data_IF_514422586670
#
_entry.id   IF_514422586670
#
_cell.length_a   1.000
_cell.length_b   1.000
_cell.length_c   1.000
_cell.angle_alpha   90.00
_cell.angle_beta   90.00
_cell.angle_gamma   90.00
#
_symmetry.space_group_name_H-M   'P 1'
#
loop_
_entity.id
_entity.type
_entity.pdbx_description
1 polymer ?
#
# COMPACT_ATOMS: atom_id res chain seq x y z
N UNK A 1 25.77 -66.96 0.16
CA UNK A 1 24.66 -66.07 0.34
C UNK A 1 25.25 -65.09 -0.53
N UNK A 2 24.55 -64.62 -1.22
CA UNK A 2 24.78 -63.33 -2.19
C UNK A 2 23.75 -62.67 -2.85
N UNK A 3 23.65 -61.46 -2.06
CA UNK A 3 22.29 -60.76 -2.40
C UNK A 3 22.73 -60.13 -3.67
N UNK A 4 21.89 -60.38 -5.13
CA UNK A 4 22.38 -59.09 -6.40
C UNK A 4 21.17 -58.30 -6.18
N UNK A 5 21.68 -56.88 -5.95
CA UNK A 5 20.52 -55.68 -5.29
C UNK A 5 20.62 -54.89 -6.54
N UNK A 6 19.38 -55.72 -7.19
CA UNK A 6 18.93 -54.73 -8.72
C UNK A 6 17.95 -53.32 -8.65
N UNK A 7 18.64 -52.39 -8.43
CA UNK A 7 18.21 -51.05 -7.68
C UNK A 7 17.52 -50.18 -8.96
N UNK A 8 16.08 -50.48 -9.17
CA UNK A 8 15.50 -49.87 -10.05
C UNK A 8 14.98 -48.44 -9.56
N UNK A 9 15.64 -47.37 -9.73
CA UNK A 9 15.63 -46.02 -9.49
C UNK A 9 14.50 -45.73 -10.95
N UNK A 10 13.04 -45.58 -10.14
CA UNK A 10 12.45 -44.83 -10.69
C UNK A 10 12.36 -43.37 -10.58
N UNK A 11 12.99 -42.77 -12.27
CA UNK A 11 13.44 -41.13 -11.92
C UNK A 11 11.77 -40.78 -11.74
N UNK A 12 11.44 -40.25 -10.59
CA UNK A 12 9.92 -39.52 -10.40
C UNK A 12 10.23 -37.76 -11.29
N UNK A 13 9.82 -37.84 -12.37
CA UNK A 13 9.73 -36.36 -13.00
C UNK A 13 8.59 -35.78 -12.06
N UNK A 14 9.12 -34.80 -11.17
CA UNK A 14 8.82 -33.87 -10.63
C UNK A 14 8.87 -32.70 -11.87
N UNK A 15 7.60 -32.78 -12.90
CA UNK A 15 6.82 -32.07 -13.42
C UNK A 15 6.90 -30.58 -12.69
N UNK A 16 7.53 -29.63 -12.67
CA UNK A 16 7.67 -28.23 -12.42
C UNK A 16 6.39 -27.58 -13.02
N UNK A 17 4.70 -27.96 -12.63
CA UNK A 17 4.02 -27.02 -13.18
C UNK A 17 4.20 -26.23 -12.87
N UNK A 18 4.86 -24.96 -13.33
CA UNK A 18 4.89 -23.60 -12.57
C UNK A 18 3.86 -22.58 -12.86
N UNK A 19 2.71 -22.90 -12.23
CA UNK A 19 1.55 -22.00 -12.21
C UNK A 19 1.34 -21.07 -11.90
N UNK A 20 0.84 -20.09 -12.97
CA UNK A 20 1.31 -18.35 -12.53
C UNK A 20 -0.47 -18.42 -12.57
N UNK A 21 -0.36 -16.97 -10.98
CA UNK A 21 -1.60 -16.82 -11.31
C UNK A 21 -2.03 -15.73 -11.69
N UNK A 22 -3.83 -15.57 -12.02
CA UNK A 22 -4.36 -14.34 -13.12
C UNK A 22 -4.34 -13.26 -12.00
N UNK A 23 -3.46 -12.08 -12.11
CA UNK A 23 -3.84 -11.28 -10.97
C UNK A 23 -3.96 -10.15 -11.89
N UNK A 24 -5.29 -10.01 -11.25
CA UNK A 24 -5.61 -8.31 -11.68
C UNK A 24 -5.63 -6.95 -10.82
N UNK A 25 -4.95 -6.50 -11.42
CA UNK A 25 -4.26 -5.24 -10.55
C UNK A 25 -5.38 -3.85 -11.44
N UNK A 26 -5.76 -2.66 -10.27
CA UNK A 26 -6.40 -1.96 -10.62
C UNK A 26 -5.87 -1.08 -9.28
N UNK A 27 -5.84 0.30 -10.26
CA UNK A 27 -5.27 1.72 -10.08
C UNK A 27 -6.91 2.16 -8.45
N UNK A 28 -6.68 3.82 -8.48
CA UNK A 28 -8.13 4.27 -7.42
C UNK A 28 -9.20 3.81 -7.70
N UNK A 29 -9.64 3.40 -6.77
CA UNK A 29 -11.45 2.49 -6.65
C UNK A 29 -12.77 3.77 -6.50
N UNK A 30 -11.79 4.75 -5.67
CA UNK A 30 -13.01 5.45 -5.26
C UNK A 30 -14.93 5.23 -5.15
N UNK A 31 -14.63 4.00 -4.26
CA UNK A 31 -15.69 3.27 -4.13
C UNK A 31 -16.65 2.60 -5.04
N UNK A 32 -16.05 2.64 -6.40
CA UNK A 32 -16.62 1.91 -7.27
C UNK A 32 -16.46 0.51 -7.61
N UNK A 33 -16.93 -0.39 -6.73
CA UNK A 33 -16.40 -1.66 -6.25
C UNK A 33 -17.42 -1.94 -7.41
N UNK A 34 -18.88 -1.76 -7.22
CA UNK A 34 -19.52 -2.44 -8.38
C UNK A 34 -18.95 -2.51 -9.74
N UNK A 35 -18.66 -1.65 -10.11
CA UNK A 35 -17.75 -1.49 -11.23
C UNK A 35 -16.63 -2.05 -11.83
N UNK A 36 -15.59 -2.36 -10.29
CA UNK A 36 -14.61 -2.69 -10.44
C UNK A 36 -14.79 -4.70 -10.38
N UNK A 37 -15.93 -5.05 -9.90
CA UNK A 37 -16.07 -6.67 -9.95
C UNK A 37 -17.26 -6.77 -11.44
N UNK A 38 -17.43 -5.76 -11.97
CA UNK A 38 -18.55 -5.72 -13.60
C UNK A 38 -16.98 -5.46 -14.51
N UNK A 39 -15.77 -5.26 -14.34
CA UNK A 39 -15.00 -5.36 -15.38
C UNK A 39 -14.42 -6.63 -15.15
N UNK A 40 -13.83 -6.98 -13.96
CA UNK A 40 -13.43 -8.94 -14.19
C UNK A 40 -14.00 -9.55 -14.31
N UNK A 41 -15.40 -9.47 -14.37
CA UNK A 41 -16.48 -10.31 -15.26
C UNK A 41 -16.44 -10.03 -16.74
N UNK A 42 -16.62 -8.82 -16.84
CA UNK A 42 -16.65 -8.81 -18.33
C UNK A 42 -15.08 -9.25 -19.01
N UNK A 43 -13.88 -9.00 -18.08
CA UNK A 43 -12.29 -9.54 -18.79
C UNK A 43 -12.42 -11.38 -18.61
N UNK A 44 -13.00 -11.42 -17.52
CA UNK A 44 -13.18 -13.26 -17.65
C UNK A 44 -14.37 -13.61 -18.79
N UNK A 45 -15.58 -13.11 -19.00
CA UNK A 45 -16.41 -13.38 -19.77
C UNK A 45 -15.43 -13.19 -21.50
N UNK A 46 -14.94 -12.20 -21.68
CA UNK A 46 -14.50 -12.12 -22.97
C UNK A 46 -13.53 -12.69 -23.60
N UNK A 47 -12.51 -12.94 -22.47
CA UNK A 47 -11.22 -13.79 -22.70
C UNK A 47 -11.26 -15.21 -22.23
N UNK A 48 -11.88 -15.84 -22.03
CA UNK A 48 -12.65 -17.34 -21.26
C UNK A 48 -11.40 -17.83 -20.19
N UNK A 49 -11.29 -16.53 -19.35
CA UNK A 49 -9.89 -17.04 -18.12
C UNK A 49 -10.94 -16.59 -16.86
N UNK A 50 -10.20 -16.93 -15.77
CA UNK A 50 -10.72 -17.10 -14.55
C UNK A 50 -9.93 -16.04 -14.08
N UNK A 51 -10.24 -15.12 -13.37
CA UNK A 51 -8.71 -14.29 -12.31
C UNK A 51 -8.96 -14.80 -10.91
N UNK A 52 -7.62 -15.16 -10.40
CA UNK A 52 -7.33 -15.84 -8.78
C UNK A 52 -7.43 -14.53 -8.49
N UNK A 53 -6.89 -13.10 -8.00
CA UNK A 53 -7.05 -12.52 -6.98
C UNK A 53 -6.94 -10.81 -7.48
N UNK A 54 -7.58 -10.07 -6.82
CA UNK A 54 -7.72 -8.80 -7.33
C UNK A 54 -7.12 -8.25 -6.35
N UNK A 55 -5.94 -7.27 -6.99
CA UNK A 55 -5.62 -6.22 -6.08
C UNK A 55 -6.06 -4.44 -6.63
N UNK A 56 -5.96 -3.81 -5.41
CA UNK A 56 -6.55 -2.69 -5.20
C UNK A 56 -5.84 -1.49 -4.52
N UNK A 57 -4.52 -0.62 -5.45
CA UNK A 57 -3.71 0.05 -4.64
C UNK A 57 -4.75 1.47 -4.20
N UNK A 58 -4.90 1.17 -3.65
CA UNK A 58 -5.92 3.05 -3.02
C UNK A 58 -7.18 3.62 -3.31
N UNK A 59 -7.19 4.30 -2.73
CA UNK A 59 -8.71 4.94 -2.89
C UNK A 59 -9.75 4.06 -2.30
N UNK A 60 -9.58 3.00 -1.53
CA UNK A 60 -10.52 1.89 -1.82
C UNK A 60 -11.76 2.68 -1.23
N UNK A 61 -11.62 3.59 -0.39
CA UNK A 61 -13.19 4.27 0.26
C UNK A 61 -13.82 2.86 1.20
N UNK A 62 -13.37 2.29 2.17
CA UNK A 62 -14.29 1.46 2.66
C UNK A 62 -15.20 1.95 3.42
N UNK A 63 -16.26 2.41 2.99
CA UNK A 63 -17.14 3.35 3.80
C UNK A 63 -18.19 2.82 4.13
N UNK A 64 -19.06 2.50 5.67
CA UNK A 64 -19.91 1.30 6.23
C UNK A 64 -21.00 2.28 6.15
N UNK A 65 -21.12 3.24 6.71
CA UNK A 65 -21.88 4.31 6.77
C UNK A 65 -21.56 5.90 7.10
N UNK A 66 -22.24 6.65 7.11
CA UNK A 66 -22.57 7.71 7.07
C UNK A 66 -21.64 8.33 8.25
N UNK A 67 -21.62 8.14 8.99
CA UNK A 67 -20.28 8.57 9.88
C UNK A 67 -18.91 8.36 9.70
N UNK A 68 -18.56 7.07 8.74
CA UNK A 68 -17.44 7.05 8.22
C UNK A 68 -16.62 7.89 6.92
N UNK A 69 -17.80 8.72 6.42
CA UNK A 69 -17.50 9.97 5.77
C UNK A 69 -16.65 11.06 6.67
N UNK A 70 -16.85 11.43 7.80
CA UNK A 70 -16.66 12.22 8.88
C UNK A 70 -14.71 12.22 9.07
N UNK A 71 -14.67 10.68 8.56
CA UNK A 71 -13.02 10.61 9.02
C UNK A 71 -12.51 10.46 7.31
N UNK A 72 -13.03 10.80 6.48
CA UNK A 72 -12.12 11.26 5.01
C UNK A 72 -11.49 12.45 4.94
N UNK A 73 -10.20 12.31 4.21
CA UNK A 73 -9.60 13.36 4.13
C UNK A 73 -10.41 14.19 2.46
N UNK A 74 -11.63 14.11 2.18
CA UNK A 74 -12.05 14.61 1.12
C UNK A 74 -13.04 15.99 1.34
N UNK A 75 -12.75 17.15 0.60
CA UNK A 75 -14.06 17.95 0.62
C UNK A 75 -15.83 17.74 0.60
N UNK A 76 -16.23 18.25 1.48
CA UNK A 76 -17.70 17.23 1.67
C UNK A 76 -18.53 17.49 0.57
N UNK A 77 -18.52 18.42 -0.96
CA UNK A 77 -19.08 17.91 -1.72
C UNK A 77 -19.04 17.22 -2.06
N UNK A 78 -17.71 16.62 -1.93
CA UNK A 78 -17.27 15.32 -2.57
C UNK A 78 -17.71 13.44 -1.91
N UNK A 79 -18.05 14.28 -0.82
CA UNK A 79 -18.09 13.04 -0.25
C UNK A 79 -19.15 12.24 -0.29
N UNK A 80 -19.19 10.81 -0.91
CA UNK A 80 -20.34 9.84 -1.21
C UNK A 80 -20.08 8.63 -0.34
N UNK A 81 -21.29 7.54 -0.53
CA UNK A 81 -21.07 6.71 0.22
C UNK A 81 -20.33 5.20 0.11
N UNK A 82 -20.41 5.31 -1.66
CA UNK A 82 -20.17 4.61 -2.50
C UNK A 82 -20.92 3.45 -3.03
N UNK A 83 -19.92 2.15 -2.86
CA UNK A 83 -20.81 1.14 -3.15
C UNK A 83 -20.02 0.07 -2.02
N UNK A 84 -19.68 0.03 -1.31
CA UNK A 84 -18.78 -1.06 -0.56
C UNK A 84 -19.93 -1.04 0.84
N UNK A 85 -20.48 -0.19 1.55
CA UNK A 85 -20.91 -0.93 2.40
C UNK A 85 -22.35 -2.27 2.12
N UNK A 86 -22.65 -1.88 0.69
CA UNK A 86 -23.10 -3.46 0.32
C UNK A 86 -22.76 -4.65 0.28
N UNK A 87 -21.32 -4.61 0.37
CA UNK A 87 -20.18 -6.14 0.64
C UNK A 87 -20.42 -6.23 2.09
N UNK A 88 -19.82 -4.97 3.15
CA UNK A 88 -20.17 -4.99 4.24
C UNK A 88 -21.17 -5.65 5.19
N UNK A 89 -22.33 -5.31 4.19
CA UNK A 89 -24.00 -5.85 5.27
C UNK A 89 -24.32 -7.02 4.42
N UNK A 90 -23.57 -7.80 3.18
CA UNK A 90 -23.46 -8.92 2.97
C UNK A 90 -25.12 -8.84 1.81
N UNK A 91 -25.55 -7.75 1.16
CA UNK A 91 -26.55 -7.75 0.16
C UNK A 91 -25.56 -8.01 -1.09
N UNK A 92 -24.39 -7.93 -0.74
CA UNK A 92 -23.63 -8.16 -2.26
C UNK A 92 -22.25 -9.34 -1.76
N UNK A 93 -22.14 -10.31 -2.64
CA UNK A 93 -20.62 -10.92 -2.66
C UNK A 93 -19.44 -10.47 -3.27
N UNK A 94 -18.59 -9.98 -2.79
CA UNK A 94 -17.31 -10.14 -3.75
C UNK A 94 -16.66 -11.59 -4.54
N UNK A 95 -17.07 -11.47 -5.57
CA UNK A 95 -16.64 -12.63 -6.39
C UNK A 95 -15.50 -13.46 -6.52
N UNK A 96 -14.20 -12.33 -6.46
CA UNK A 96 -12.91 -12.94 -6.67
C UNK A 96 -12.09 -12.40 -5.24
N UNK A 97 -11.31 -12.90 -4.74
CA UNK A 97 -10.30 -12.52 -3.69
C UNK A 97 -9.68 -11.17 -4.13
N UNK A 98 -9.97 -10.23 -3.27
CA UNK A 98 -10.04 -8.91 -3.32
C UNK A 98 -8.86 -8.61 -2.32
N UNK A 99 -7.25 -7.98 -2.98
CA UNK A 99 -6.55 -7.96 -1.82
C UNK A 99 -6.25 -6.00 -1.86
N UNK A 100 -6.10 -5.41 -0.76
CA UNK A 100 -6.25 -3.49 -0.36
C UNK A 100 -5.71 -3.21 0.43
N UNK A 101 -4.83 -1.88 -0.13
CA UNK A 101 -4.11 -1.47 0.75
C UNK A 101 -5.11 -0.27 0.72
N UNK A 102 -4.56 1.22 1.71
CA UNK A 102 -5.39 2.36 1.80
C UNK A 102 -4.40 3.38 0.83
N UNK A 103 -5.71 4.27 0.05
CA UNK A 103 -5.44 5.65 -0.37
C UNK A 103 -5.11 7.02 0.92
N UNK A 104 -4.87 7.86 0.17
CA UNK A 104 -5.09 9.24 1.05
C UNK A 104 -7.13 9.41 1.20
N UNK A 105 -8.00 9.11 0.42
CA UNK A 105 -9.29 9.24 0.52
C UNK A 105 -9.59 8.12 0.82
N UNK A 106 -9.80 7.77 2.51
CA UNK A 106 -10.14 6.48 3.01
C UNK A 106 -11.23 7.18 4.38
N UNK A 107 -12.18 5.72 4.73
CA UNK A 107 -12.53 5.70 5.73
C UNK A 107 -11.03 5.51 6.98
N UNK A 108 -11.12 6.14 7.19
CA UNK A 108 -9.44 6.38 7.90
C UNK A 108 -9.64 5.77 9.13
N UNK A 109 -10.97 5.82 9.64
CA UNK A 109 -11.61 5.07 11.67
C UNK A 109 -11.52 3.44 11.21
N UNK A 110 -12.21 3.22 9.95
CA UNK A 110 -12.04 1.55 9.94
C UNK A 110 -10.50 0.73 9.38
N UNK A 111 -10.32 1.69 8.90
CA UNK A 111 -8.51 1.10 8.22
C UNK A 111 -8.17 0.70 9.64
N UNK A 112 -8.15 1.77 10.42
CA UNK A 112 -7.24 1.57 11.60
C UNK A 112 -8.08 0.28 12.73
N UNK A 113 -9.15 -0.10 12.28
CA UNK A 113 -9.10 -1.26 13.21
C UNK A 113 -8.76 -2.58 12.93
N UNK A 114 -8.37 -2.24 11.47
CA UNK A 114 -7.86 -3.34 10.75
C UNK A 114 -6.31 -3.13 10.51
N UNK A 115 -5.31 -2.14 11.18
CA UNK A 115 -3.98 -1.58 10.71
C UNK A 115 -3.20 -3.03 10.48
N UNK A 116 -3.03 -4.63 11.52
CA UNK A 116 -2.46 -5.50 11.09
C UNK A 116 -2.59 -6.27 9.98
N UNK A 117 -4.04 -5.76 9.36
CA UNK A 117 -4.38 -6.46 8.27
C UNK A 117 -5.78 -7.19 8.86
N UNK A 118 -6.59 -7.16 7.87
CA UNK A 118 -7.84 -7.99 8.18
C UNK A 118 -9.21 -8.33 6.93
N UNK A 119 -10.38 -8.50 7.27
CA UNK A 119 -11.20 -8.48 6.02
C UNK A 119 -12.35 -7.62 6.32
N UNK A 120 -11.88 -6.79 5.40
CA UNK A 120 -12.88 -5.63 5.39
C UNK A 120 -14.21 -6.16 4.88
N UNK A 121 -14.92 -7.06 3.92
CA UNK A 121 -15.76 -7.77 4.09
C UNK A 121 -15.86 -8.96 3.52
N UNK A 122 -16.78 -9.72 3.29
CA UNK A 122 -16.31 -11.15 3.14
C UNK A 122 -15.50 -11.39 1.64
N UNK A 123 -14.37 -12.22 1.98
CA UNK A 123 -13.92 -12.01 0.57
C UNK A 123 -12.70 -11.06 0.00
N UNK A 124 -13.11 -9.73 0.84
CA UNK A 124 -12.21 -8.63 0.56
C UNK A 124 -11.20 -8.56 2.19
N UNK A 125 -9.86 -8.25 1.94
CA UNK A 125 -8.92 -8.56 2.64
C UNK A 125 -7.82 -7.49 2.50
N UNK A 126 -8.01 -5.85 3.68
CA UNK A 126 -6.92 -5.31 3.90
C UNK A 126 -5.55 -5.88 3.96
N UNK A 127 -4.58 -5.02 3.70
CA UNK A 127 -3.20 -5.44 4.06
C UNK A 127 -3.12 -5.19 5.37
N UNK A 128 -3.37 -4.07 5.56
CA UNK A 128 -2.98 -3.07 7.20
C UNK A 128 -1.97 -2.06 6.74
N UNK A 129 -1.41 -0.75 7.82
CA UNK A 129 -0.65 0.25 7.20
C UNK A 129 0.64 0.07 6.38
N UNK A 130 1.07 -1.48 6.71
CA UNK A 130 2.10 -2.16 5.94
C UNK A 130 1.49 -3.45 6.34
N UNK A 131 1.57 -4.25 5.05
CA UNK A 131 1.46 -5.86 5.38
C UNK A 131 2.57 -6.64 4.53
N UNK A 132 2.30 -8.13 4.60
CA UNK A 132 2.19 -9.19 3.80
C UNK A 132 1.51 -10.40 4.31
N UNK A 133 1.08 -11.09 2.65
CA UNK A 133 0.22 -12.27 2.51
C UNK A 133 0.78 -13.06 1.63
N UNK A 134 0.41 -14.02 1.26
CA UNK A 134 0.43 -15.24 0.05
C UNK A 134 -0.84 -15.67 -0.33
N UNK A 135 -1.01 -15.50 -1.83
CA UNK A 135 -2.46 -16.25 -2.51
C UNK A 135 -1.64 -17.32 -3.36
N UNK A 136 -1.91 -18.79 -2.69
CA UNK A 136 -1.37 -19.52 -3.25
C UNK A 136 -0.08 -19.73 -3.86
N UNK A 137 1.11 -19.04 -2.27
CA UNK A 137 2.66 -19.44 -2.64
C UNK A 137 2.84 -17.82 -3.55
N UNK A 138 1.98 -17.26 -4.22
CA UNK A 138 2.73 -15.87 -4.80
C UNK A 138 2.59 -14.79 -3.26
N UNK A 139 3.73 -14.28 -3.31
CA UNK A 139 4.07 -13.64 -1.89
C UNK A 139 3.69 -11.70 -2.09
N UNK A 140 2.63 -10.73 -1.74
CA UNK A 140 2.29 -10.11 -2.08
C UNK A 140 2.28 -9.18 -0.73
N UNK A 141 3.49 -8.42 -0.67
CA UNK A 141 3.68 -7.14 0.04
C UNK A 141 2.82 -5.45 -0.26
N UNK A 142 3.05 -4.89 0.25
CA UNK A 142 2.40 -3.51 0.55
C UNK A 142 2.56 -2.57 1.57
N UNK A 143 2.19 -1.17 1.03
CA UNK A 143 2.36 0.27 2.48
C UNK A 143 0.57 0.98 1.98
N UNK A 144 0.29 1.29 2.48
CA UNK A 144 -1.03 1.97 2.87
C UNK A 144 -0.77 3.63 3.06
N UNK A 145 -1.36 4.51 2.12
CA UNK A 145 -1.41 5.95 2.31
C UNK A 145 -0.38 6.62 1.48
N UNK A 146 0.15 7.88 1.13
CA UNK A 146 0.51 8.43 0.77
C UNK A 146 1.81 9.58 1.63
N UNK A 147 2.84 9.70 1.11
CA UNK A 147 3.63 10.64 1.53
C UNK A 147 3.73 12.18 2.00
N UNK A 148 3.66 12.71 3.48
CA UNK A 148 3.85 13.79 4.08
C UNK A 148 5.42 13.64 5.01
N UNK A 149 6.32 14.83 4.61
CA UNK A 149 7.17 14.95 5.42
C UNK A 149 7.39 15.22 7.10
N UNK A 150 6.15 15.81 7.75
CA UNK A 150 6.17 15.88 8.68
C UNK A 150 5.93 14.63 9.76
N UNK A 151 4.67 14.20 8.93
CA UNK A 151 3.84 12.87 9.41
C UNK A 151 4.73 11.33 9.17
N UNK A 152 5.75 11.26 8.02
CA UNK A 152 6.59 9.91 8.26
C UNK A 152 7.24 10.21 8.88
N UNK A 153 7.46 9.30 10.24
CA UNK A 153 8.13 8.74 11.26
C UNK A 153 8.77 7.50 11.22
N UNK A 154 9.51 7.56 10.09
CA UNK A 154 10.48 5.72 9.83
C UNK A 154 9.38 4.63 9.78
N UNK A 155 8.99 4.19 8.64
CA UNK A 155 7.96 3.42 8.40
C UNK A 155 8.72 1.99 8.45
N UNK A 156 9.69 1.62 9.33
CA UNK A 156 10.89 0.57 8.96
C UNK A 156 10.63 -0.67 9.14
N UNK A 157 9.44 -0.85 9.58
CA UNK A 157 9.08 -2.55 9.95
C UNK A 157 8.97 -2.90 8.14
N UNK A 158 8.38 -2.58 7.38
CA UNK A 158 8.52 -3.27 6.00
C UNK A 158 10.20 -3.43 5.39
N UNK A 159 10.73 -2.79 6.16
CA UNK A 159 12.00 -2.73 5.64
C UNK A 159 13.15 -4.15 5.90
N UNK A 160 12.15 -4.51 6.97
CA UNK A 160 12.99 -6.06 7.64
C UNK A 160 12.59 -6.95 6.52
N UNK A 161 11.76 -6.98 5.81
CA UNK A 161 11.02 -8.10 5.26
C UNK A 161 12.05 -8.40 3.77
N UNK A 162 11.96 -9.88 3.06
CA UNK A 162 13.08 -10.46 2.34
C UNK A 162 11.76 -10.19 0.77
N UNK A 163 12.32 -10.26 -0.23
CA UNK A 163 11.97 -9.87 -1.86
C UNK A 163 10.37 -10.52 -1.62
N UNK A 164 9.30 -9.36 -1.80
CA UNK A 164 8.42 -10.16 -2.47
C UNK A 164 8.03 -10.71 -4.02
N UNK A 165 7.24 -10.79 -3.99
CA UNK A 165 6.98 -11.07 -5.97
C UNK A 165 6.04 -10.19 -5.98
N UNK A 166 5.14 -9.34 -5.35
CA UNK A 166 4.41 -7.75 -5.82
C UNK A 166 4.53 -7.33 -4.66
N UNK A 167 4.92 -5.63 -4.50
CA UNK A 167 4.66 -4.91 -3.69
C UNK A 167 3.58 -4.20 -4.37
N UNK A 168 2.81 -3.60 -3.56
CA UNK A 168 1.66 -2.29 -3.64
C UNK A 168 2.02 -0.94 -3.00
N UNK A 169 2.21 -0.25 -3.90
CA UNK A 169 1.84 1.49 -2.66
C UNK A 169 0.96 1.65 -4.05
N UNK A 170 0.08 3.21 -2.99
CA UNK A 170 -0.51 3.75 -3.31
C UNK A 170 0.33 5.29 -4.65
N UNK A 171 0.81 5.87 -3.95
CA UNK A 171 1.53 6.90 -4.02
C UNK A 171 2.94 6.47 -5.23
N UNK A 172 3.48 6.64 -5.81
CA UNK A 172 4.27 6.59 -7.02
C UNK A 172 5.90 6.02 -5.93
N UNK A 173 7.02 5.29 -6.09
CA UNK A 173 8.24 6.21 -5.82
C UNK A 173 8.77 7.15 -6.10
N UNK A 174 9.66 7.81 -5.60
CA UNK A 174 10.36 9.10 -6.39
C UNK A 174 10.89 9.02 -7.27
N UNK A 175 10.64 9.90 -8.15
CA UNK A 175 11.92 10.05 -9.58
C UNK A 175 11.67 8.38 -10.08
N UNK A 176 10.51 7.94 -10.30
CA UNK A 176 9.86 6.76 -10.92
C UNK A 176 10.17 6.71 -12.41
N UNK A 177 9.82 7.99 -12.79
CA UNK A 177 9.16 8.42 -13.85
C UNK A 177 10.69 8.29 -15.04
N UNK A 178 11.90 8.47 -14.33
CA UNK A 178 12.86 8.48 -15.39
C UNK A 178 13.71 7.21 -15.54
N UNK A 179 12.62 5.89 -15.02
CA UNK A 179 12.83 4.16 -15.60
C UNK A 179 11.74 3.70 -16.73
N UNK A 180 11.30 5.14 -17.32
CA UNK A 180 10.11 4.98 -18.48
C UNK A 180 9.82 6.22 -19.23
N UNK A 181 8.99 5.95 -20.15
CA UNK A 181 8.83 7.07 -20.92
C UNK A 181 8.39 8.33 -20.25
N UNK A 182 9.13 8.74 -19.78
CA UNK A 182 8.66 10.59 -19.19
C UNK A 182 8.66 11.37 -20.29
N UNK A 183 9.26 11.32 -21.15
CA UNK A 183 8.21 12.48 -22.74
C UNK A 183 7.33 12.09 -22.89
N UNK A 184 6.78 11.14 -22.72
CA UNK A 184 5.76 10.86 -23.46
C UNK A 184 4.54 10.48 -22.50
N UNK A 185 4.76 10.85 -20.95
CA UNK A 185 4.49 11.24 -19.78
C UNK A 185 3.75 12.64 -19.70
N UNK A 186 4.78 13.45 -19.85
CA UNK A 186 5.15 14.92 -19.42
C UNK A 186 4.03 15.29 -20.51
N UNK A 187 4.15 14.83 -22.21
CA UNK A 187 3.02 15.15 -23.44
C UNK A 187 1.45 14.92 -23.14
N UNK A 188 1.11 14.19 -21.74
CA UNK A 188 -0.06 13.34 -21.04
C UNK A 188 -0.30 14.41 -19.91
N UNK A 189 0.56 14.73 -18.98
CA UNK A 189 0.33 15.52 -18.11
C UNK A 189 1.69 16.26 -17.80
N UNK A 190 1.85 17.56 -18.38
CA UNK A 190 3.46 18.84 -18.52
C UNK A 190 3.13 19.10 -17.28
N UNK A 191 2.05 19.60 -16.02
CA UNK A 191 2.30 19.78 -14.68
C UNK A 191 3.43 18.81 -14.30
N UNK A 192 3.22 17.87 -14.32
CA UNK A 192 4.32 16.80 -13.65
C UNK A 192 5.68 17.33 -13.97
N UNK A 193 6.09 18.84 -14.59
CA UNK A 193 7.62 18.68 -14.93
C UNK A 193 7.97 19.27 -13.91
N UNK A 194 7.43 20.58 -13.17
CA UNK A 194 7.66 20.35 -11.91
C UNK A 194 8.55 19.96 -10.69
N UNK A 195 7.39 19.02 -10.83
CA UNK A 195 7.43 18.13 -9.50
C UNK A 195 8.48 16.97 -9.35
N UNK A 196 8.31 16.71 -10.78
CA UNK A 196 9.83 15.62 -11.23
C UNK A 196 11.44 16.50 -11.33
N UNK A 197 11.22 18.14 -11.40
CA UNK A 197 12.11 18.58 -11.37
C UNK A 197 12.70 19.01 -10.00
N UNK A 198 11.80 19.03 -8.94
CA UNK A 198 11.89 19.13 -6.92
C UNK A 198 11.92 17.86 -6.58
N UNK A 199 11.61 16.74 -6.88
CA UNK A 199 11.40 15.52 -6.69
C UNK A 199 10.61 15.57 -5.94
N UNK A 200 9.40 16.37 -6.07
CA UNK A 200 7.77 16.07 -5.10
C UNK A 200 6.55 15.16 -5.57
N UNK A 201 7.39 14.77 -7.09
CA UNK A 201 6.81 14.01 -7.38
C UNK A 201 6.95 12.54 -6.99
N UNK A 202 6.14 11.87 -5.81
CA UNK A 202 5.86 11.13 -5.14
C UNK A 202 6.53 10.62 -3.90
N UNK A 203 7.13 9.47 -3.40
CA UNK A 203 7.02 9.13 -2.36
C UNK A 203 8.98 8.75 -1.92
N UNK A 204 9.41 8.97 -1.94
CA UNK A 204 11.26 8.95 -1.73
C UNK A 204 11.36 7.51 -0.41
N UNK A 205 10.16 7.21 0.70
CA UNK A 205 10.29 6.38 1.33
C UNK A 205 9.71 4.90 0.55
N UNK A 206 8.88 5.35 -0.68
CA UNK A 206 8.69 3.91 -1.57
C UNK A 206 10.11 3.72 -2.33
N UNK A 207 10.32 4.67 -2.81
CA UNK A 207 11.83 4.23 -3.86
C UNK A 207 12.72 3.74 -2.86
N UNK A 208 13.19 4.03 -1.38
CA UNK A 208 13.99 3.61 -0.51
C UNK A 208 13.76 1.94 -0.55
N UNK A 209 12.33 1.70 0.01
CA UNK A 209 11.50 0.47 -0.39
C UNK A 209 11.97 -0.70 -1.65
N UNK A 210 11.76 -0.05 -2.60
CA UNK A 210 12.12 -0.50 -4.03
C UNK A 210 13.56 -0.94 -4.01
N UNK A 211 14.50 -0.43 -3.74
CA UNK A 211 15.72 -0.25 -3.53
C UNK A 211 15.69 -1.58 -2.89
N UNK A 212 15.50 -1.68 -1.61
CA UNK A 212 15.68 -2.29 -0.25
C UNK A 212 15.13 -3.84 -0.60
N UNK A 213 13.75 -4.08 -0.79
CA UNK A 213 13.16 -5.06 -1.44
C UNK A 213 13.33 -5.82 -2.22
N UNK A 214 13.46 -5.19 -3.45
CA UNK A 214 13.61 -5.72 -5.47
C UNK A 214 12.54 -6.28 -5.91
N UNK A 215 11.22 -6.04 -5.04
CA UNK A 215 10.39 -6.95 -5.53
C UNK A 215 10.06 -7.13 -7.44
N UNK A 216 9.46 -8.23 -7.61
CA UNK A 216 9.42 -8.71 -9.23
C UNK A 216 8.62 -7.33 -9.98
N UNK A 217 7.57 -7.51 -9.13
CA UNK A 217 6.12 -6.42 -9.21
C UNK A 217 6.11 -5.09 -8.70
N UNK A 218 6.25 -4.08 -8.93
CA UNK A 218 5.44 -2.64 -8.12
C UNK A 218 4.61 -2.38 -8.93
N UNK A 219 3.34 -1.93 -7.79
CA UNK A 219 1.98 -1.64 -8.34
C UNK A 219 1.37 -0.11 -7.58
N UNK A 220 1.15 0.58 -8.08
CA UNK A 220 0.95 2.40 -8.05
C UNK A 220 -0.65 2.64 -8.30
N UNK A 221 -1.00 3.58 -7.52
CA UNK A 221 -2.26 4.20 -8.36
C UNK A 221 -1.90 5.86 -8.18
N UNK A 222 -2.98 6.92 -7.45
CA UNK A 222 -2.62 8.29 -7.16
C UNK A 222 -2.59 9.04 -7.95
N UNK A 223 -1.60 9.22 -8.44
CA UNK A 223 -1.13 10.08 -9.98
C UNK A 223 -2.36 9.74 -11.26
N UNK A 224 -3.40 9.34 -11.35
CA UNK A 224 -4.58 9.09 -11.99
C UNK A 224 -4.35 9.12 -14.09
N UNK A 225 -3.24 8.19 -13.94
CA UNK A 225 -2.85 7.74 -15.05
C UNK A 225 -1.86 6.16 -15.34
N UNK A 226 -2.25 5.66 -16.46
CA UNK A 226 -1.08 4.66 -16.10
C UNK A 226 0.16 5.31 -16.87
N UNK A 227 1.08 4.56 -16.04
CA UNK A 227 2.52 4.78 -16.59
C UNK A 227 3.28 3.06 -16.31
N UNK A 228 4.44 3.23 -16.94
CA UNK A 228 4.96 1.83 -17.07
C UNK A 228 6.87 1.98 -16.82
N UNK A 229 7.47 1.65 -16.21
CA UNK A 229 8.88 1.58 -15.66
C UNK A 229 9.32 0.52 -15.70
N UNK A 230 10.81 0.28 -16.00
CA UNK A 230 12.00 -1.16 -15.63
C UNK A 230 12.83 -0.81 -14.73
N UNK A 231 12.97 -0.86 -13.66
CA UNK A 231 14.34 -0.57 -12.53
C UNK A 231 14.87 -1.86 -12.31
N UNK A 232 16.15 -1.64 -13.06
CA UNK A 232 17.08 -2.70 -13.31
C UNK A 232 17.63 -2.24 -12.27
N UNK A 233 18.01 -3.71 -11.10
CA UNK A 233 19.33 -3.44 -9.78
C UNK A 233 20.17 -4.13 -10.16
N UNK A 234 21.37 -3.77 -9.79
CA UNK A 234 22.74 -3.96 -10.31
C UNK A 234 23.11 -5.66 -9.26
N UNK A 235 23.77 -6.36 -9.94
CA UNK A 235 23.98 -7.69 -9.44
C UNK A 235 25.38 -7.28 -8.27
N UNK A 236 24.97 -7.25 -7.00
CA UNK A 236 26.34 -7.07 -6.55
C UNK A 236 27.70 -7.68 -6.40
N UNK A 237 28.53 -6.99 -7.43
CA UNK A 237 29.71 -7.27 -7.80
C UNK A 237 30.63 -6.38 -7.90
N UNK A 238 31.82 -6.15 -7.31
CA UNK A 238 32.87 -5.15 -6.78
C UNK A 238 31.16 -3.89 -6.01
N UNK A 239 31.50 -2.83 -5.21
CA UNK A 239 33.01 -3.22 -4.37
C UNK A 239 33.71 -1.89 -4.61
N UNK A 240 33.93 -0.81 -3.99
CA UNK A 240 34.61 0.24 -3.82
C UNK A 240 35.13 1.07 -5.03
N UNK A 241 34.30 2.00 -5.25
CA UNK A 241 34.73 3.32 -5.73
C UNK A 241 34.08 4.25 -4.88
N UNK A 242 35.22 5.50 -4.70
CA UNK A 242 34.00 6.94 -3.79
C UNK A 242 34.20 7.54 -5.17
N UNK A 243 33.34 9.06 -5.06
CA UNK A 243 33.71 10.51 -5.89
C UNK A 243 33.09 10.20 -6.87
N UNK A 244 32.60 11.52 -7.57
CA UNK A 244 32.51 13.04 -6.94
C UNK A 244 31.51 13.46 -7.35
N UNK A 245 31.26 14.94 -6.79
CA UNK A 245 30.17 15.84 -7.62
C UNK A 245 31.00 16.99 -7.86
N UNK A 246 30.55 17.57 -8.54
CA UNK A 246 31.23 19.18 -9.59
C UNK A 246 29.86 19.94 -8.36
N UNK A 247 30.28 21.16 -7.52
CA UNK A 247 29.94 22.47 -7.65
C UNK A 247 30.83 22.93 -9.10
N UNK A 248 30.45 24.46 -8.82
CA UNK A 248 29.84 25.67 -8.41
C UNK A 248 28.83 26.32 -9.46
N UNK A 249 27.98 27.07 -9.13
CA UNK A 249 28.85 28.66 -9.52
C UNK A 249 27.91 29.70 -8.53
N UNK A 250 28.20 31.14 -7.90
CA UNK A 250 27.73 31.99 -7.47
C UNK A 250 26.48 32.28 -8.52
N UNK A 251 25.09 33.29 -8.28
CA UNK A 251 24.39 33.90 -7.52
C UNK A 251 24.35 35.21 -7.51
N UNK A 252 23.32 36.05 -7.00
CA UNK A 252 22.87 37.30 -6.91
C UNK A 252 21.47 37.85 -6.22
N UNK A 253 21.85 38.94 -5.62
CA UNK A 253 20.30 38.61 -5.06
C UNK A 253 19.92 40.30 -5.09
N UNK A 254 18.15 40.73 -4.92
CA UNK A 254 17.94 41.68 -4.58
C UNK A 254 16.87 41.43 -4.01
N UNK A 255 15.81 42.84 -2.86
CA UNK A 255 15.03 42.74 -1.48
C UNK A 255 13.70 43.49 -1.74
N UNK A 256 12.44 43.39 -2.04
CA UNK A 256 11.49 44.18 -2.22
C UNK A 256 10.38 43.93 -1.43
N UNK A 257 10.33 43.85 -0.16
CA UNK A 257 8.74 43.64 0.61
C UNK A 257 6.91 44.46 -0.18
N UNK A 258 6.52 43.30 0.62
CA UNK A 258 5.74 44.01 1.25
C UNK A 258 4.01 43.93 0.88
N UNK A 259 3.10 43.28 1.67
CA UNK A 259 1.60 43.73 1.82
C UNK A 259 0.52 43.48 0.38
N UNK A 260 0.23 42.09 0.91
CA UNK A 260 -1.81 41.94 1.13
C UNK A 260 -2.43 43.16 0.97
N UNK A 261 -3.86 43.01 0.70
CA UNK A 261 -4.93 41.70 1.04
C UNK A 261 -5.19 41.27 -0.13
N UNK A 262 -6.09 39.83 0.28
CA UNK A 262 -6.25 38.93 -0.55
C UNK A 262 -8.05 39.51 -0.82
N UNK A 263 -8.65 39.00 -1.88
CA UNK A 263 -10.14 39.14 -1.95
C UNK A 263 -10.68 37.83 -2.80
N UNK A 264 -11.46 37.07 -2.73
CA UNK A 264 -12.00 35.85 -3.68
C UNK A 264 -13.27 36.33 -4.65
N UNK A 265 -13.05 35.15 -5.78
CA UNK A 265 -14.01 35.29 -6.73
C UNK A 265 -13.62 33.96 -7.50
N UNK A 266 -14.35 33.33 -8.91
CA UNK A 266 -14.22 31.63 -8.95
C UNK A 266 -13.45 32.01 -10.63
N UNK A 267 -13.63 30.52 -11.15
CA UNK A 267 -14.47 29.86 -11.34
C UNK A 267 -14.31 28.44 -11.33
N UNK A 268 -15.15 27.13 -10.99
CA UNK A 268 -15.34 25.66 -11.37
C UNK A 268 -16.12 25.24 -12.82
N UNK A 269 -15.46 25.63 -13.39
CA UNK A 269 -16.52 25.27 -14.56
C UNK A 269 -16.55 23.57 -14.95
N UNK A 270 -18.48 23.21 -15.28
CA UNK A 270 -18.67 22.38 -16.35
C UNK A 270 -19.46 22.88 -16.90
N UNK A 271 -19.39 22.27 -17.91
CA UNK A 271 -19.89 21.71 -19.31
C UNK A 271 -20.19 22.75 -20.11
N UNK A 272 -20.11 22.81 -21.59
CA UNK A 272 -21.32 22.97 -22.78
C UNK A 272 -22.18 23.88 -22.59
N UNK A 273 -22.49 24.85 -23.32
CA UNK A 273 -22.97 25.67 -24.41
C UNK A 273 -22.54 26.29 -25.33
N UNK A 274 -22.63 26.86 -26.61
CA UNK A 274 -22.22 27.74 -27.40
C UNK A 274 -22.53 29.39 -27.34
N UNK A 275 -21.72 29.88 -28.16
CA UNK A 275 -21.73 31.43 -29.14
C UNK A 275 -20.80 32.54 -28.71
N UNK A 276 -20.28 32.95 -29.58
CA UNK A 276 -20.00 34.61 -29.96
C UNK A 276 -18.40 34.84 -29.05
N UNK A 277 -17.69 35.51 -29.59
CA UNK A 277 -16.25 36.43 -29.09
C UNK A 277 -15.71 37.75 -29.86
N UNK A 278 -15.32 38.94 -29.41
CA UNK A 278 -13.66 38.57 -28.68
C UNK A 278 -13.52 38.92 -27.45
N UNK A 279 -12.67 39.78 -27.12
CA UNK A 279 -11.00 40.38 -27.65
C UNK A 279 -10.82 41.24 -26.32
N UNK A 280 -9.20 40.82 -25.93
CA UNK A 280 -7.96 40.22 -26.45
C UNK A 280 -6.86 40.85 -25.55
N UNK A 281 -5.95 39.55 -26.02
CA UNK A 281 -4.31 39.63 -25.26
C UNK A 281 -3.71 40.05 -23.83
N UNK A 282 -2.76 40.08 -23.18
CA UNK A 282 -2.13 38.94 -22.87
C UNK A 282 -0.93 39.03 -21.64
N UNK A 283 -1.38 38.24 -20.89
CA UNK A 283 -0.85 37.81 -19.94
C UNK A 283 0.28 36.97 -19.85
N UNK A 284 1.90 36.79 -18.83
CA UNK A 284 2.91 36.18 -19.19
C UNK A 284 2.89 35.10 -17.91
N UNK A 285 3.41 33.61 -17.97
CA UNK A 285 3.02 32.72 -17.24
C UNK A 285 2.89 32.60 -15.90
N UNK A 286 1.92 32.17 -15.21
CA UNK A 286 2.21 32.20 -13.44
C UNK A 286 2.35 30.50 -13.12
N UNK A 287 2.95 30.52 -12.38
CA UNK A 287 3.54 28.66 -11.95
C UNK A 287 2.16 27.34 -11.62
N UNK A 288 2.31 26.64 -12.63
CA UNK A 288 0.77 25.34 -12.56
C UNK A 288 1.05 24.79 -11.33
N UNK A 289 -0.02 24.68 -10.38
CA UNK A 289 0.21 23.64 -9.47
C UNK A 289 -0.59 22.50 -10.16
N UNK A 290 -0.20 21.26 -9.87
CA UNK A 290 -0.21 19.89 -10.27
C UNK A 290 -2.13 19.50 -9.93
N UNK A 291 -2.90 19.43 -11.04
CA UNK A 291 -4.25 19.58 -10.63
C UNK A 291 -4.84 18.13 -10.19
N UNK A 292 -4.01 17.08 -10.34
CA UNK A 292 -4.19 15.55 -9.38
C UNK A 292 -3.24 15.42 -8.29
N UNK A 293 -2.83 16.14 -7.52
CA UNK A 293 -2.80 15.97 -6.16
C UNK A 293 -3.83 17.33 -5.38
N UNK A 294 -4.52 16.46 -4.66
CA UNK A 294 -5.77 16.82 -3.51
C UNK A 294 -4.72 17.04 -2.65
N UNK A 295 -4.47 18.34 -2.18
CA UNK A 295 -4.36 19.10 -1.04
C UNK A 295 -5.23 18.74 0.27
N UNK A 296 -4.89 18.15 0.88
CA UNK A 296 -5.51 17.76 2.52
C UNK A 296 -5.62 19.22 3.40
N UNK A 297 -6.50 19.65 3.61
CA UNK A 297 -6.33 20.78 4.21
C UNK A 297 -6.48 20.64 5.99
N UNK A 298 -5.21 21.04 6.72
CA UNK A 298 -5.07 21.29 7.95
C UNK A 298 -5.62 21.85 8.58
N UNK A 299 -6.82 21.12 9.17
CA UNK A 299 -7.52 22.03 10.60
C UNK A 299 -6.95 22.05 11.54
N UNK A 300 -5.41 22.68 11.84
CA UNK A 300 -4.75 22.41 13.09
C UNK A 300 -5.50 23.90 13.53
N UNK A 301 -5.92 23.63 15.10
CA UNK A 301 -6.41 25.02 15.98
C UNK A 301 -5.32 25.34 16.40
N UNK A 302 -4.62 26.70 16.26
CA UNK A 302 -3.75 27.70 16.78
C UNK A 302 -3.88 27.60 18.49
N UNK A 303 -3.09 27.46 19.02
CA UNK A 303 -2.94 27.41 20.32
C UNK A 303 -1.44 27.88 21.06
N UNK A 304 -1.19 29.24 22.19
CA UNK A 304 -0.10 29.85 21.75
C UNK A 304 1.23 29.38 22.46
N UNK A 305 2.31 29.92 22.76
CA UNK A 305 3.55 29.70 22.96
C UNK A 305 3.62 29.65 24.20
N UNK A 306 4.60 29.01 25.20
CA UNK A 306 5.36 29.84 26.39
C UNK A 306 6.91 28.51 26.59
N UNK A 307 7.79 29.30 26.88
CA UNK A 307 8.77 29.22 27.46
C UNK A 307 9.95 27.74 27.44
N UNK A 308 10.86 27.59 27.05
CA UNK A 308 12.24 27.86 27.53
C UNK A 308 12.63 26.29 28.46
N UNK A 309 14.00 26.69 28.80
CA UNK A 309 14.71 26.08 29.70
C UNK A 309 15.26 24.22 29.69
N UNK A 310 16.30 23.82 30.24
CA UNK A 310 17.04 23.41 29.34
C UNK A 310 17.61 21.71 29.31
N UNK A 311 18.44 21.35 28.37
CA UNK A 311 18.99 20.04 28.56
C UNK A 311 19.89 19.72 29.68
N UNK A 312 20.28 18.41 29.90
CA UNK A 312 21.44 18.31 30.87
C UNK A 312 23.05 17.14 29.93
N UNK A 313 23.81 17.49 30.31
CA UNK A 313 24.96 17.46 29.97
C UNK A 313 25.53 16.02 29.78
N UNK A 314 26.85 15.95 29.03
CA UNK A 314 27.67 14.55 28.47
C UNK A 314 28.42 14.03 29.66
N UNK A 315 28.72 12.85 29.95
CA UNK A 315 30.16 12.32 30.70
C UNK A 315 29.93 11.39 30.17
N UNK A 316 31.91 11.36 30.12
CA UNK A 316 32.62 10.48 29.93
C UNK A 316 32.77 9.18 30.92
N UNK A 317 32.48 7.67 30.65
CA UNK A 317 32.52 7.00 31.41
C UNK A 317 33.17 5.55 30.71
N UNK A 318 34.33 5.56 30.92
CA UNK A 318 35.16 4.35 30.60
C UNK A 318 35.03 3.12 30.00
N UNK A 319 36.04 2.82 29.14
CA UNK A 319 36.22 1.49 28.75
C UNK A 319 36.13 0.20 28.92
N UNK A 320 35.18 -1.02 29.08
CA UNK A 320 35.64 -2.58 29.28
C UNK A 320 35.56 -3.54 28.13
N UNK A 321 36.93 -3.92 28.32
CA UNK A 321 36.87 -4.98 27.14
C UNK A 321 36.31 -6.32 27.18
N UNK A 322 35.51 -6.66 26.29
CA UNK A 322 34.94 -8.45 26.18
C UNK A 322 35.00 -8.57 25.16
N UNK A 323 35.91 -9.15 24.30
CA UNK A 323 35.79 -9.73 22.49
C UNK A 323 34.71 -10.81 22.88
N UNK A 324 33.59 -11.04 21.68
CA UNK A 324 33.29 -12.36 20.73
C UNK A 324 33.09 -12.30 19.58
N UNK A 325 33.31 -13.19 19.20
CA UNK A 325 33.41 -13.09 17.43
C UNK A 325 32.22 -12.91 17.13
N UNK A 326 32.02 -12.30 16.00
CA UNK A 326 30.59 -12.01 15.01
C UNK A 326 30.71 -12.84 14.16
N UNK A 327 29.86 -13.29 13.70
CA UNK A 327 29.75 -14.58 12.52
C UNK A 327 29.07 -13.67 11.82
N UNK A 328 29.11 -13.89 10.17
CA UNK A 328 28.30 -13.12 9.51
C UNK A 328 27.21 -13.66 8.97
N UNK A 329 26.41 -13.22 9.49
CA UNK A 329 24.54 -13.25 9.13
C UNK A 329 24.43 -12.90 7.39
N UNK A 330 24.75 -13.55 6.74
CA UNK A 330 24.32 -13.54 5.80
C UNK A 330 22.50 -13.69 4.86
N UNK A 331 22.17 -12.11 4.99
CA UNK A 331 20.60 -11.97 4.64
C UNK A 331 20.39 -12.77 3.16
N UNK A 332 19.46 -13.73 3.38
CA UNK A 332 19.41 -13.94 1.73
C UNK A 332 19.20 -12.64 1.13
N UNK A 333 19.86 -13.01 0.07
CA UNK A 333 20.46 -11.31 -0.88
C UNK A 333 18.82 -11.42 -2.38
N UNK A 334 18.52 -10.03 -2.17
CA UNK A 334 17.21 -10.19 -3.04
C UNK A 334 17.61 -11.08 -4.45
N UNK A 335 16.94 -11.98 -4.86
CA UNK A 335 17.04 -12.80 -6.72
C UNK A 335 16.92 -12.06 -7.69
N UNK A 336 16.27 -10.64 -7.40
CA UNK A 336 15.86 -10.21 -8.78
C UNK A 336 16.38 -9.32 -9.22
N UNK A 337 17.00 -9.41 -10.38
CA UNK A 337 17.42 -8.12 -11.47
C UNK A 337 16.96 -7.30 -11.61
N UNK A 338 15.30 -7.11 -11.90
CA UNK A 338 14.61 -6.22 -12.05
C UNK A 338 13.21 -6.16 -11.69
N UNK A 339 12.74 -4.89 -10.98
CA UNK A 339 11.56 -4.64 -10.47
C UNK A 339 10.94 -4.02 -11.97
N UNK A 340 9.80 -4.61 -12.26
CA UNK A 340 8.54 -4.17 -13.56
C UNK A 340 7.56 -3.16 -12.38
N UNK A 341 7.38 -2.38 -12.97
CA UNK A 341 6.68 -0.99 -12.34
C UNK A 341 5.65 -0.92 -13.68
N UNK A 342 4.09 -0.91 -12.47
CA UNK A 342 2.89 -0.41 -13.22
C UNK A 342 1.96 0.51 -12.73
N UNK A 343 1.90 2.00 -13.04
CA UNK A 343 0.87 2.65 -11.95
C UNK A 343 -0.61 2.33 -13.38
N UNK A 344 -1.20 3.00 -12.75
CA UNK A 344 -2.77 2.33 -13.48
C UNK A 344 -3.87 3.84 -13.05
N UNK A 345 -4.90 4.37 -13.66
CA UNK A 345 -5.48 5.16 -13.66
C UNK A 345 -7.05 4.86 -12.83
N UNK A 346 -7.72 5.93 -12.27
CA UNK A 346 -8.78 6.16 -11.60
C UNK A 346 -9.94 4.93 -12.16
N UNK A 347 -10.90 4.12 -11.39
CA UNK A 347 -12.06 3.34 -11.57
C UNK A 347 -13.24 4.08 -12.37
N UNK A 348 -13.06 4.89 -13.72
CA UNK A 348 -13.68 6.02 -14.32
C UNK A 348 -14.00 5.25 -15.58
N UNK A 349 -14.69 5.47 -16.71
CA UNK A 349 -15.06 5.28 -17.76
C UNK A 349 -14.41 5.44 -18.76
N UNK A 350 -14.12 4.43 -19.87
CA UNK A 350 -12.92 4.98 -20.83
C UNK A 350 -11.42 5.10 -20.44
N UNK A 351 -11.01 5.26 -18.86
CA UNK A 351 -9.62 4.94 -18.71
C UNK A 351 -9.22 3.54 -18.50
N UNK A 352 -7.94 3.64 -18.60
CA UNK A 352 -7.03 2.37 -18.32
C UNK A 352 -6.48 2.42 -16.68
N UNK A 353 -8.18 2.03 -15.65
CA UNK A 353 -7.65 1.52 -14.99
C UNK A 353 -7.41 0.03 -14.01
N UNK A 354 -7.85 -0.82 -15.32
CA UNK A 354 -7.63 -2.45 -14.57
C UNK A 354 -6.55 -2.80 -15.63
N UNK A 355 -5.49 -3.53 -15.17
CA UNK A 355 -4.77 -4.80 -16.18
C UNK A 355 -5.02 -6.13 -15.90
N UNK A 356 -4.32 -7.48 -16.25
CA UNK A 356 -4.57 -8.88 -15.79
C UNK A 356 -3.07 -8.95 -16.46
N UNK A 357 -2.54 -9.60 -15.33
CA UNK A 357 -0.71 -9.93 -15.53
C UNK A 357 -0.58 -11.79 -15.06
N UNK A 358 0.01 -12.43 -15.74
CA UNK A 358 -0.06 -13.76 -15.67
C UNK A 358 1.67 -13.81 -14.33
N UNK A 359 0.99 -14.01 -12.98
CA UNK A 359 2.72 -13.79 -12.43
C UNK A 359 2.74 -15.30 -11.94
N UNK A 360 3.57 -15.74 -11.65
CA UNK A 360 4.72 -17.05 -11.01
C UNK A 360 5.11 -16.38 -9.65
N UNK A 361 4.95 -17.44 -8.84
CA UNK A 361 5.24 -17.46 -7.32
C UNK A 361 6.74 -17.82 -7.23
N UNK A 362 7.92 -16.75 -6.85
CA UNK A 362 9.31 -17.38 -6.00
C UNK A 362 9.61 -18.50 -5.86
N UNK A 363 8.29 -18.95 -4.51
CA UNK A 363 8.29 -20.10 -3.67
C UNK A 363 7.46 -21.01 -4.57
N UNK A 364 7.59 -22.30 -4.70
CA UNK A 364 6.77 -23.31 -5.41
C UNK A 364 5.57 -23.40 -4.39
N UNK A 365 4.51 -23.41 -4.68
CA UNK A 365 3.45 -23.67 -3.75
C UNK A 365 3.64 -25.28 -2.36
N UNK A 366 3.21 -25.38 -1.16
CA UNK A 366 3.44 -26.16 -0.76
C UNK A 366 2.13 -27.47 -0.83
N UNK A 367 1.79 -27.20 -2.14
CA UNK A 367 0.58 -27.96 -2.39
C UNK A 367 0.17 -27.88 -3.86
N UNK A 368 -1.22 -28.50 -3.97
CA UNK A 368 -1.50 -28.20 -5.33
C UNK A 368 -2.13 -26.44 -5.56
N UNK A 369 -1.73 -25.77 -6.38
CA UNK A 369 -3.19 -24.66 -6.61
C UNK A 369 -4.65 -24.74 -6.75
N UNK A 370 -5.22 -24.05 -5.78
CA UNK A 370 -6.43 -24.76 -5.45
C UNK A 370 -7.65 -23.18 -5.77
N UNK A 371 -9.05 -23.90 -6.68
CA UNK A 371 -10.08 -22.78 -6.67
C UNK A 371 -11.11 -23.01 -5.82
N UNK A 372 -11.36 -21.86 -5.43
CA UNK A 372 -10.63 -20.56 -5.03
C UNK A 372 -9.60 -20.76 -4.74
N UNK A 373 -8.80 -19.80 -4.52
CA UNK A 373 -7.34 -19.97 -4.39
C UNK A 373 -7.30 -19.37 -2.97
N UNK A 374 -6.19 -19.65 -2.16
CA UNK A 374 -5.91 -20.03 -0.58
C UNK A 374 -5.22 -19.07 -0.11
N UNK A 375 -5.93 -17.91 0.57
CA UNK A 375 -5.35 -16.28 1.13
C UNK A 375 -4.21 -16.95 2.71
N UNK A 376 -2.56 -17.42 2.70
CA UNK A 376 -2.46 -17.35 4.04
C UNK A 376 -1.26 -16.08 4.39
N UNK A 377 -1.14 -16.39 5.77
CA UNK A 377 -0.12 -15.16 6.13
C UNK A 377 1.07 -15.84 5.93
N UNK A 378 2.28 -14.93 5.60
CA UNK A 378 3.55 -14.50 5.54
C UNK A 378 4.73 -14.63 6.68
N UNK A 379 4.83 -16.03 6.68
CA UNK A 379 5.18 -15.78 8.10
C UNK A 379 6.72 -15.46 8.74
N UNK A 380 7.57 -14.92 7.46
CA UNK A 380 8.41 -13.69 7.80
C UNK A 380 7.28 -12.39 8.39
N UNK A 381 6.70 -11.87 7.54
CA UNK A 381 5.87 -10.64 8.41
C UNK A 381 5.01 -10.69 8.95
N UNK A 382 4.55 -12.13 9.47
CA UNK A 382 4.28 -12.45 11.13
C UNK A 382 5.41 -12.27 12.24
N UNK A 383 6.17 -12.82 12.30
CA UNK A 383 7.50 -12.65 12.75
C UNK A 383 8.15 -10.45 13.38
N UNK A 384 8.01 -10.31 11.91
CA UNK A 384 8.12 -8.45 11.73
C UNK A 384 7.17 -7.95 12.62
N UNK A 385 6.14 -8.35 11.85
CA UNK A 385 4.72 -7.74 13.12
C UNK A 385 4.69 -8.14 14.54
N UNK A 386 5.27 -9.48 14.89
CA UNK A 386 5.02 -9.65 16.30
C UNK A 386 6.59 -9.05 16.99
N UNK A 387 7.60 -8.76 16.59
CA UNK A 387 8.38 -8.49 17.02
C UNK A 387 8.23 -6.91 17.22
N UNK A 388 7.56 -6.06 15.82
CA UNK A 388 7.55 -5.04 16.49
C UNK A 388 6.27 -3.97 16.86
N UNK A 389 5.69 -4.61 16.94
CA UNK A 389 4.41 -4.29 17.60
C UNK A 389 4.09 -3.95 19.08
N UNK A 390 5.08 -3.94 20.03
CA UNK A 390 5.44 -2.97 21.05
C UNK A 390 6.05 -1.63 20.61
N UNK A 391 6.25 -1.17 19.56
CA UNK A 391 6.79 -0.01 19.03
C UNK A 391 5.71 1.22 18.45
N UNK A 392 4.45 0.01 18.23
CA UNK A 392 3.35 1.01 17.56
C UNK A 392 2.66 1.50 18.38
N UNK A 393 2.72 2.92 17.81
CA UNK A 393 2.41 4.06 19.16
C UNK A 393 0.56 4.80 18.63
N UNK A 394 -0.02 4.64 19.45
CA UNK A 394 -1.10 5.29 19.18
C UNK A 394 -1.28 6.82 19.88
N UNK A 395 -0.18 7.24 20.01
CA UNK A 395 -0.22 8.97 20.53
C UNK A 395 0.34 9.39 19.29
N UNK A 396 0.71 10.75 19.21
CA UNK A 396 0.77 12.01 18.10
C UNK A 396 2.41 11.57 17.87
N UNK A 397 2.71 11.31 19.17
CA UNK A 397 4.65 10.91 19.28
C UNK A 397 4.76 9.58 18.88
N UNK A 398 5.22 9.35 18.15
CA UNK A 398 6.06 7.90 17.86
C UNK A 398 7.44 7.87 18.56
N UNK A 399 7.61 6.59 19.01
CA UNK A 399 9.10 6.23 19.96
C UNK A 399 9.41 6.31 18.11
N UNK A 400 11.36 6.17 18.97
CA UNK A 400 11.92 6.01 17.84
C UNK A 400 12.15 4.22 17.95
N UNK A 401 12.07 3.48 16.71
CA UNK A 401 12.78 2.24 16.42
C UNK A 401 14.08 1.54 16.87
N UNK A 402 13.72 0.65 17.68
CA UNK A 402 15.21 -0.03 17.94
C UNK A 402 16.24 0.27 16.72
N UNK A 403 17.64 0.37 16.95
CA UNK A 403 18.28 0.03 15.54
C UNK A 403 18.33 -1.21 14.71
N UNK A 404 18.83 -1.05 13.22
CA UNK A 404 18.36 -2.57 13.36
C UNK A 404 19.25 -3.84 13.64
N UNK A 405 20.40 -3.61 14.23
CA UNK A 405 20.88 -4.75 15.20
C UNK A 405 20.35 -5.48 16.25
N UNK A 406 19.41 -4.42 17.12
CA UNK A 406 18.35 -5.02 17.79
C UNK A 406 17.20 -5.40 17.65
N UNK A 407 16.42 -4.80 16.22
CA UNK A 407 15.64 -5.87 16.05
C UNK A 407 15.64 -6.56 15.25
N UNK A 408 17.00 -7.09 14.58
CA UNK A 408 17.29 -8.30 14.65
C UNK A 408 17.04 -9.59 15.09
N UNK A 409 17.50 -10.08 16.07
CA UNK A 409 17.34 -10.88 17.12
C UNK A 409 15.94 -10.77 17.71
N UNK A 410 15.20 -9.53 17.98
CA UNK A 410 13.59 -9.95 18.46
C UNK A 410 13.25 -10.35 17.15
N UNK A 411 13.31 -10.33 15.75
CA UNK A 411 12.34 -10.86 14.71
C UNK A 411 13.15 -11.96 14.59
N UNK A 412 13.95 -12.36 14.84
CA UNK A 412 14.43 -14.15 14.88
C UNK A 412 13.91 -14.86 16.12
N UNK A 413 13.67 -14.22 17.55
CA UNK A 413 12.92 -15.29 18.32
C UNK A 413 11.48 -15.12 17.63
N UNK A 414 10.55 -13.41 17.17
CA UNK A 414 9.44 -13.96 17.01
C UNK A 414 9.47 -15.05 15.74
N UNK A 415 9.89 -14.87 14.72
CA UNK A 415 10.31 -16.40 13.50
C UNK A 415 10.15 -17.75 14.30
N UNK A 416 10.91 -18.15 15.59
CA UNK A 416 11.32 -18.89 16.27
C UNK A 416 9.11 -19.37 16.92
N UNK A 417 9.05 -18.31 16.89
CA UNK A 417 7.60 -18.50 17.66
C UNK A 417 6.34 -18.63 16.92
N UNK A 418 6.72 -18.24 15.43
CA UNK A 418 5.65 -17.90 14.49
C UNK A 418 5.08 -20.02 14.46
N UNK A 419 6.43 -19.77 13.37
CA UNK A 419 6.88 -20.78 13.19
C UNK A 419 6.56 -22.71 14.06
N UNK A 420 7.02 -22.37 15.15
CA UNK A 420 6.60 -23.76 16.20
C UNK A 420 4.99 -23.14 16.51
N UNK A 421 4.28 -21.99 16.66
CA UNK A 421 3.13 -22.06 17.05
C UNK A 421 1.66 -21.89 16.02
N UNK A 422 2.33 -21.20 14.91
CA UNK A 422 1.71 -20.82 13.48
C UNK A 422 1.40 -21.56 12.72
N UNK A 423 3.15 -21.68 12.18
CA UNK A 423 3.39 -22.44 10.81
C UNK A 423 2.59 -21.79 9.80
N UNK A 424 2.54 -22.45 8.52
CA UNK A 424 1.42 -21.78 7.70
C UNK A 424 0.44 -21.92 7.83
N UNK A 425 -0.73 -21.03 7.62
CA UNK A 425 -2.07 -21.15 7.67
C UNK A 425 -2.62 -20.15 6.80
N UNK A 426 -3.85 -20.84 6.51
CA UNK A 426 -4.83 -19.85 5.94
C UNK A 426 -5.93 -19.06 6.74
N UNK A 427 -6.06 -17.91 6.52
CA UNK A 427 -6.18 -16.97 7.22
C UNK A 427 -7.84 -17.26 7.57
N UNK A 428 -8.46 -17.76 6.42
CA UNK A 428 -10.10 -17.61 6.74
C UNK A 428 -10.30 -19.11 7.85
N UNK A 429 -8.97 -19.27 8.39
CA UNK A 429 -9.40 -20.44 9.45
C UNK A 429 -9.16 -20.08 11.19
N UNK A 430 -8.32 -18.51 11.33
CA UNK A 430 -8.16 -18.32 12.14
C UNK A 430 -8.96 -16.46 12.75
N UNK A 431 -9.13 -16.15 11.22
CA UNK A 431 -9.85 -14.84 11.61
C UNK A 431 -11.11 -14.50 10.74
N UNK A 432 -12.10 -14.63 11.01
CA UNK A 432 -13.49 -14.59 9.95
C UNK A 432 -13.87 -13.09 10.36
N UNK A 433 -14.61 -12.58 9.46
CA UNK A 433 -15.12 -11.38 8.66
C UNK A 433 -16.35 -11.21 10.30
N UNK A 434 -16.43 -9.92 10.71
CA UNK A 434 -17.49 -9.05 11.59
C UNK A 434 -17.48 -8.13 11.66
N UNK A 435 -19.34 -7.80 11.58
CA UNK A 435 -19.31 -6.33 11.67
C UNK A 435 -19.51 -5.61 12.60
N UNK A 436 -18.48 -4.34 12.57
CA UNK A 436 -18.19 -3.95 13.92
C UNK A 436 -18.59 -2.54 14.27
N UNK A 437 -19.41 -2.03 13.11
CA UNK A 437 -20.45 -1.14 12.54
C UNK A 437 -21.54 -1.00 12.29
N UNK A 438 -22.84 -0.69 12.44
CA UNK A 438 -23.99 -0.72 11.42
C UNK A 438 -23.67 0.07 9.88
N UNK A 439 -24.59 -0.30 9.31
CA UNK A 439 -24.63 -0.38 7.47
C UNK A 439 -25.32 1.27 7.79
N UNK A 440 -25.32 1.27 6.54
CA UNK A 440 -26.16 2.95 6.45
C UNK A 440 -28.09 2.67 6.38
N UNK A 441 -28.58 3.82 7.46
CA UNK A 441 -29.60 3.70 8.54
C UNK A 441 -30.68 4.16 7.13
N UNK A 442 -31.20 3.19 6.43
CA UNK A 442 -32.39 3.06 5.40
C UNK A 442 -33.57 4.07 6.12
N UNK A 443 -33.51 4.98 5.43
CA UNK A 443 -34.51 6.11 5.84
C UNK A 443 -36.24 5.90 5.35
N UNK A 444 -36.04 5.15 4.20
CA UNK A 444 -37.41 4.62 3.57
C UNK A 444 -37.47 3.09 4.08
N UNK A 445 -38.57 3.25 5.83
CA UNK A 445 -39.43 1.72 6.19
C UNK A 445 -39.81 1.51 5.44
N UNK A 446 -39.33 0.57 4.56
CA UNK A 446 -40.21 -0.72 3.65
C UNK A 446 -40.09 -1.61 4.85
N UNK A 447 -41.47 -2.43 5.64
CA UNK A 447 -41.44 -3.34 6.64
C UNK A 447 -40.82 -5.16 6.08
N UNK A 448 -40.20 -4.73 6.42
CA UNK A 448 -38.94 -6.31 6.36
C UNK A 448 -39.67 -7.00 6.59
N UNK A 449 -40.30 -8.36 5.86
CA UNK A 449 -41.15 -9.43 6.62
C UNK A 449 -40.03 -10.52 6.79
N UNK A 450 -39.99 -10.64 8.07
CA UNK A 450 -39.22 -12.33 8.85
C UNK A 450 -37.66 -12.28 8.28
N UNK A 451 -36.84 -11.58 9.07
CA UNK A 451 -35.64 -12.12 8.83
C UNK A 451 -35.39 -12.09 10.54
N UNK A 452 -35.20 -13.69 10.74
CA UNK A 452 -35.10 -13.93 12.16
C UNK A 452 -34.02 -13.09 13.21
N UNK A 453 -34.74 -12.43 14.00
CA UNK A 453 -33.78 -11.52 15.18
C UNK A 453 -32.92 -12.42 15.61
N UNK A 454 -31.33 -12.31 15.52
CA UNK A 454 -30.71 -13.37 16.17
C UNK A 454 -30.03 -11.78 17.43
N UNK A 455 -30.63 -11.95 18.46
CA UNK A 455 -29.92 -10.79 19.90
C UNK A 455 -28.74 -10.65 19.62
N UNK A 456 -28.88 -9.46 19.87
CA UNK A 456 -26.83 -8.94 19.66
C UNK A 456 -26.68 -8.97 21.29
N UNK A 457 -25.45 -9.20 21.55
CA UNK A 457 -24.93 -8.54 22.75
C UNK A 457 -24.11 -7.49 22.49
N UNK A 458 -24.15 -6.60 24.00
CA UNK A 458 -24.37 -5.14 23.95
C UNK A 458 -22.86 -5.24 23.10
N UNK A 459 -22.35 -3.56 23.08
CA UNK A 459 -21.01 -2.99 22.53
C UNK A 459 -19.85 -3.39 23.37
N UNK A 460 -18.47 -4.04 22.50
CA UNK A 460 -17.31 -3.81 23.37
C UNK A 460 -16.52 -3.66 22.23
N UNK A 461 -16.26 -2.46 22.45
CA UNK A 461 -14.71 -1.76 20.93
C UNK A 461 -13.32 -2.40 21.20
N UNK A 462 -13.57 -3.96 20.88
CA UNK A 462 -12.00 -4.57 21.17
C UNK A 462 -12.16 -6.03 20.50
N UNK A 463 -13.02 -6.28 19.37
CA UNK A 463 -13.44 -7.49 18.41
C UNK A 463 -12.61 -7.76 17.35
N UNK A 464 -10.79 -7.16 17.88
CA UNK A 464 -9.93 -8.33 17.46
C UNK A 464 -8.84 -9.32 17.94
N UNK A 465 -9.67 -9.54 19.33
CA UNK A 465 -9.09 -11.10 20.01
C UNK A 465 -8.33 -11.82 19.95
N UNK A 466 -8.14 -12.54 18.57
CA UNK A 466 -7.36 -13.03 17.93
C UNK A 466 -6.01 -12.72 17.34
N UNK A 467 -6.35 -11.29 16.66
CA UNK A 467 -4.66 -11.04 16.32
C UNK A 467 -3.75 -10.86 17.38
N UNK A 468 -4.15 -10.28 18.28
CA UNK A 468 -3.68 -9.87 19.10
C UNK A 468 -3.05 -10.94 19.95
N UNK A 469 -2.93 -12.55 19.50
CA UNK A 469 -2.51 -13.40 19.95
C UNK A 469 -1.87 -14.40 19.00
N UNK A 470 -1.05 -13.48 18.17
CA UNK A 470 -0.34 -13.85 16.93
C UNK A 470 0.45 -12.83 16.53
N UNK A 471 -0.09 -11.56 16.67
CA UNK A 471 1.07 -10.30 16.97
C UNK A 471 0.95 -10.34 18.14
#
# INVERSE_FOLDING_TARGET
MTFGSTLCRRATNIVRTNVKMRVAVAGCCHGQLDATFKQVNDLESQNGYKIDVVLINGDFQAVRNHQDLQCMAVPDKYKQLGTFYKYYIGQVAAPVLTIVIGGNHEASNYMWELYHGGWLAPNIYYLGGSGCVKVNGLRIAGASGIYKSHDYRLGEFINQLSSPDVFMSHDWPVDITRYGDQPQLLKRKPFFQSDIEKGELGSPPMMDLLYSLRPGYWFSAHMHCRFEAVVEHDSDASGDQTSAVPAETEAKSSRGTANAPAQVNPDEIQLDDLDELPSTDPIPPVPVHNPDEIMIHDDSVVVPTADSVPAPEQNDGTKNTAGSAAAPNTRPSPSKTSTRFLALDKCLPKRHYMDVLEIAPSTSPSGQVTSPPTLTFDREWLAISRALHPYLSTQRQQPAMPPPWDMAPLIQDAQRWVDKNVGEREIRRVQEFVMTAPGPVNRNPRPASNLPQRKHPLFSVWANRRLTGLV
#
